data_IF_830989326672
#
_entry.id   IF_830989326672
#
_cell.length_a   1.000
_cell.length_b   1.000
_cell.length_c   1.000
_cell.angle_alpha   90.00
_cell.angle_beta   90.00
_cell.angle_gamma   90.00
#
_symmetry.space_group_name_H-M   'P 1'
#
loop_
_entity.id
_entity.type
_entity.pdbx_description
1 polymer ?
#
# COMPACT_ATOMS: atom_id res chain seq x y z
N UNK A 1 7.71 -22.45 -34.35
CA UNK A 1 7.23 -22.83 -33.08
C UNK A 1 6.89 -21.35 -32.40
N UNK A 2 5.60 -20.87 -32.07
CA UNK A 2 5.17 -20.35 -31.60
C UNK A 2 5.24 -19.71 -30.11
N UNK A 3 6.09 -19.28 -29.39
CA UNK A 3 6.54 -19.26 -28.29
C UNK A 3 4.69 -19.08 -27.15
N UNK A 4 3.90 -20.34 -26.96
CA UNK A 4 3.00 -20.35 -26.26
C UNK A 4 3.35 -19.60 -25.02
N UNK A 5 3.45 -18.51 -24.68
CA UNK A 5 3.54 -17.75 -23.57
C UNK A 5 2.54 -18.19 -22.61
N UNK A 6 2.66 -19.25 -21.76
CA UNK A 6 1.61 -19.62 -20.90
C UNK A 6 1.15 -18.27 -19.80
N UNK A 7 0.08 -17.60 -20.12
CA UNK A 7 -0.70 -16.70 -19.70
C UNK A 7 0.08 -16.39 -18.53
N UNK A 8 -0.42 -17.48 -17.67
CA UNK A 8 -0.74 -17.46 -16.45
C UNK A 8 0.92 -16.81 -15.79
N UNK A 9 1.91 -17.88 -16.12
CA UNK A 9 3.52 -17.42 -15.83
C UNK A 9 3.73 -15.93 -15.98
N UNK A 10 2.97 -15.68 -17.23
CA UNK A 10 3.39 -13.64 -17.46
C UNK A 10 2.77 -13.08 -16.73
N UNK A 11 1.66 -13.42 -16.38
CA UNK A 11 0.16 -12.92 -15.30
C UNK A 11 1.11 -13.13 -13.83
N UNK A 12 1.61 -14.20 -13.24
CA UNK A 12 2.18 -14.22 -11.97
C UNK A 12 3.39 -13.53 -12.00
N UNK A 13 4.79 -13.47 -12.90
CA UNK A 13 5.95 -12.27 -12.61
C UNK A 13 5.38 -11.10 -13.09
N UNK A 14 4.30 -10.66 -13.58
CA UNK A 14 3.93 -9.30 -13.87
C UNK A 14 3.42 -8.65 -12.79
N UNK A 15 2.88 -9.94 -11.55
CA UNK A 15 2.40 -9.62 -10.52
C UNK A 15 3.39 -9.00 -9.49
N UNK A 16 4.07 -10.08 -9.09
CA UNK A 16 5.11 -10.40 -8.30
C UNK A 16 6.37 -8.71 -8.51
N UNK A 17 6.31 -8.67 -10.13
CA UNK A 17 7.00 -7.35 -10.02
C UNK A 17 6.55 -6.50 -9.84
N UNK A 18 4.94 -6.35 -10.00
CA UNK A 18 4.52 -4.75 -9.43
C UNK A 18 4.24 -4.91 -7.95
N UNK A 19 4.26 -5.98 -7.17
CA UNK A 19 4.32 -6.28 -6.04
C UNK A 19 5.60 -5.51 -5.17
N UNK A 20 6.89 -5.85 -5.83
CA UNK A 20 8.30 -5.83 -5.72
C UNK A 20 8.31 -3.70 -5.67
N UNK A 21 7.71 -3.54 -6.74
CA UNK A 21 7.81 -2.13 -6.70
C UNK A 21 6.74 -1.18 -5.77
N UNK A 22 5.61 -1.68 -5.56
CA UNK A 22 4.53 -1.17 -4.91
C UNK A 22 5.49 -1.31 -2.86
N UNK A 23 6.02 -2.23 -2.72
CA UNK A 23 6.74 -2.17 -1.73
C UNK A 23 8.23 -1.14 -1.62
N UNK A 24 8.96 -1.08 -2.55
CA UNK A 24 10.14 -0.59 -3.01
C UNK A 24 9.54 1.03 -2.51
N UNK A 25 8.20 1.53 -3.71
CA UNK A 25 7.47 2.73 -3.11
C UNK A 25 7.06 3.32 -2.02
N UNK A 26 6.79 2.32 -1.18
CA UNK A 26 6.04 2.11 -0.26
C UNK A 26 7.32 2.93 1.25
N UNK A 27 7.90 1.74 1.07
CA UNK A 27 9.45 2.06 1.98
C UNK A 27 9.92 2.66 1.83
N UNK A 28 10.27 3.49 0.79
CA UNK A 28 11.19 4.83 0.20
C UNK A 28 10.18 6.09 0.85
N UNK A 29 8.93 6.39 0.39
CA UNK A 29 8.03 6.76 1.26
C UNK A 29 7.67 7.18 2.52
N UNK A 30 7.32 5.73 3.49
CA UNK A 30 7.55 5.35 4.81
C UNK A 30 8.55 6.29 5.43
N UNK A 31 10.13 5.91 5.00
CA UNK A 31 11.18 6.68 5.72
C UNK A 31 11.25 8.34 5.17
N UNK A 32 10.83 8.41 3.93
CA UNK A 32 10.91 9.90 4.11
C UNK A 32 9.99 10.67 4.98
N UNK A 33 8.48 9.96 5.06
CA UNK A 33 7.66 10.74 6.06
C UNK A 33 8.26 11.10 7.67
N UNK A 34 8.77 9.44 8.28
CA UNK A 34 9.68 9.57 9.33
C UNK A 34 10.05 10.57 9.65
N UNK A 35 11.39 11.00 8.66
CA UNK A 35 12.45 12.13 8.42
C UNK A 35 11.75 13.44 8.55
N UNK A 36 10.36 13.39 7.76
CA UNK A 36 10.04 14.90 8.00
C UNK A 36 9.11 15.21 9.60
N UNK A 37 8.62 13.60 9.88
CA UNK A 37 7.87 13.75 10.91
C UNK A 37 9.14 14.45 12.35
N UNK A 38 10.13 13.53 12.20
CA UNK A 38 10.91 14.24 13.13
C UNK A 38 11.06 15.16 13.05
N UNK A 39 11.85 15.62 11.86
CA UNK A 39 12.11 17.47 11.42
C UNK A 39 11.02 18.29 12.14
N UNK A 40 10.15 17.78 12.12
CA UNK A 40 8.86 18.77 12.56
C UNK A 40 8.32 18.40 14.57
N UNK A 41 9.34 18.13 14.95
CA UNK A 41 9.20 17.72 16.49
C UNK A 41 7.81 16.53 16.37
N UNK A 42 7.22 16.11 15.72
CA UNK A 42 6.33 15.26 16.38
C UNK A 42 6.83 14.05 17.01
N UNK A 43 5.69 13.44 18.18
CA UNK A 43 5.83 12.70 19.09
C UNK A 43 5.82 11.04 18.13
N UNK A 44 6.99 11.38 17.48
CA UNK A 44 6.97 9.31 17.30
C UNK A 44 7.20 8.22 18.00
N UNK A 45 7.76 8.27 19.06
CA UNK A 45 7.93 7.79 20.23
C UNK A 45 6.26 7.59 20.82
N UNK A 46 5.79 8.51 20.67
CA UNK A 46 4.14 7.91 21.59
C UNK A 46 3.20 6.74 20.65
N UNK A 47 2.92 6.25 21.78
CA UNK A 47 1.85 4.94 21.20
C UNK A 47 1.06 5.05 20.54
N UNK A 48 0.34 6.12 20.94
CA UNK A 48 -1.27 6.38 19.64
C UNK A 48 -0.55 7.53 19.00
N UNK A 49 0.35 7.78 18.52
CA UNK A 49 0.83 8.50 17.17
C UNK A 49 1.29 7.40 15.92
N UNK A 50 1.67 6.51 16.62
CA UNK A 50 2.52 5.23 16.05
C UNK A 50 1.34 4.64 16.03
N UNK A 51 0.27 4.52 16.45
CA UNK A 51 -0.70 3.27 15.69
C UNK A 51 -1.48 4.72 14.75
N UNK A 52 -2.20 5.96 14.81
CA UNK A 52 -2.40 6.41 13.85
C UNK A 52 -1.71 6.18 12.25
N UNK A 53 -0.26 6.65 13.01
CA UNK A 53 0.98 6.90 11.89
C UNK A 53 0.64 5.39 11.00
N UNK A 54 0.31 4.04 11.79
CA UNK A 54 0.21 2.60 10.97
C UNK A 54 -0.79 2.70 10.20
N UNK A 55 -2.52 3.48 10.70
CA UNK A 55 -3.41 3.37 10.47
C UNK A 55 -3.05 4.28 8.96
N UNK A 56 -2.74 5.75 8.61
CA UNK A 56 -2.09 6.24 7.42
C UNK A 56 -1.09 5.59 6.80
N UNK A 57 -0.28 4.94 7.10
CA UNK A 57 0.44 3.91 6.07
C UNK A 57 -0.24 2.60 5.29
N UNK A 58 -1.09 2.17 5.93
CA UNK A 58 -2.83 1.04 5.60
C UNK A 58 -3.03 1.66 4.25
N UNK A 59 -3.43 2.75 4.75
CA UNK A 59 -4.35 3.32 3.52
C UNK A 59 -3.16 4.12 2.59
N UNK A 60 -1.73 4.54 2.35
CA UNK A 60 -0.67 4.71 1.41
C UNK A 60 -0.64 3.43 0.80
N UNK A 61 -0.09 2.57 1.61
CA UNK A 61 0.47 1.28 0.61
C UNK A 61 -1.08 0.68 -0.29
N UNK A 62 -2.27 1.09 0.65
CA UNK A 62 -3.27 -0.22 -0.49
C UNK A 62 -3.46 1.23 -1.51
N UNK A 63 -3.34 2.61 -1.43
CA UNK A 63 -3.60 3.49 -2.78
C UNK A 63 -2.79 3.09 -3.70
N UNK A 64 -0.88 2.29 -3.33
CA UNK A 64 -0.15 2.70 -4.20
C UNK A 64 -0.15 0.50 -4.88
N UNK A 65 -0.37 0.20 -3.67
CA UNK A 65 -1.30 -1.60 -4.48
C UNK A 65 -1.80 -1.08 -5.85
N UNK A 66 -3.12 -0.53 -5.11
CA UNK A 66 -4.35 -0.30 -6.38
C UNK A 66 -3.70 0.54 -7.70
N UNK A 67 -2.89 1.12 -7.99
CA UNK A 67 -1.79 1.88 -8.78
C UNK A 67 -1.60 1.18 -9.32
N UNK A 68 -0.90 0.12 -8.82
CA UNK A 68 -0.11 -1.36 -9.41
C UNK A 68 -0.70 -2.38 -9.91
N UNK A 69 -2.24 -2.54 -9.74
CA UNK A 69 -3.35 -3.19 -10.43
C UNK A 69 -3.49 -4.57 -9.71
N UNK A 70 -2.58 -4.50 -7.75
CA UNK A 70 -2.91 -5.04 -6.84
C UNK A 70 -4.28 -4.52 -6.38
N UNK A 71 -4.74 -5.83 -5.83
CA UNK A 71 -5.77 -5.91 -4.99
C UNK A 71 -5.63 -5.63 -3.79
N UNK A 72 -6.23 -4.86 -2.80
CA UNK A 72 -6.24 -4.60 -1.56
C UNK A 72 -6.97 -4.96 -1.06
N UNK A 73 -7.17 -5.76 0.22
CA UNK A 73 -8.31 -6.18 0.94
C UNK A 73 -8.97 -4.59 1.85
N UNK A 74 -8.17 -3.39 2.11
CA UNK A 74 -8.58 -2.10 2.23
C UNK A 74 -9.53 -1.40 1.67
N UNK A 75 -9.26 -1.50 0.63
CA UNK A 75 -10.28 -1.05 -0.09
C UNK A 75 -11.97 -1.45 0.08
N UNK A 76 -11.68 -3.01 -0.08
CA UNK A 76 -12.69 -3.97 0.45
C UNK A 76 -13.37 -3.37 1.61
N UNK A 77 -12.66 -3.44 2.76
CA UNK A 77 -13.01 -2.61 3.81
C UNK A 77 -13.32 -1.27 3.96
N UNK A 78 -12.86 -0.42 3.16
CA UNK A 78 -13.70 0.82 3.22
C UNK A 78 -14.84 1.11 2.17
N UNK A 79 -14.98 0.32 1.41
CA UNK A 79 -16.49 0.32 0.49
C UNK A 79 -17.42 -0.52 1.23
N UNK A 80 -17.21 -1.49 2.18
CA UNK A 80 -17.81 -1.96 3.06
C UNK A 80 -18.20 -0.95 4.00
N UNK A 81 -17.70 -0.47 4.68
CA UNK A 81 -17.81 0.78 5.45
C UNK A 81 -18.96 1.84 4.91
N UNK A 82 -18.80 2.73 3.57
CA UNK A 82 -19.19 3.40 3.18
C UNK A 82 -20.53 2.70 2.86
N UNK A 83 -20.83 1.63 2.52
CA UNK A 83 -22.19 1.18 2.60
C UNK A 83 -23.16 1.10 4.08
N UNK A 84 -21.82 0.81 5.14
CA UNK A 84 -23.03 0.15 6.72
C UNK A 84 -23.26 1.73 7.07
N UNK A 85 -22.60 3.08 6.39
CA UNK A 85 -22.90 4.11 7.15
C UNK A 85 -23.68 5.45 6.27
N UNK A 86 -24.21 4.36 4.86
CA UNK A 86 -25.16 5.02 3.55
C UNK A 86 -24.26 6.16 3.24
N UNK A 87 -23.41 6.46 3.24
CA UNK A 87 -22.54 7.44 2.57
C UNK A 87 -22.18 7.58 1.12
#
# INVERSE_FOLDING_TARGET
MSKIINIKEHQIKRRHKNLKSADAVTKSSVEALLHKLHDLDFPIEDAHFQQDLALAFKFIHAAISKHYGLDNPFYSAIDRFKKDINW
#
